data_IF_375005184270
#
_entry.id   IF_375005184270
#
_cell.length_a   1.000
_cell.length_b   1.000
_cell.length_c   1.000
_cell.angle_alpha   90.00
_cell.angle_beta   90.00
_cell.angle_gamma   90.00
#
_symmetry.space_group_name_H-M   'P 1'
#
loop_
_entity.id
_entity.type
_entity.pdbx_description
1 polymer ?
#
# COMPACT_ATOMS: atom_id res chain seq x y z
N UNK A 1 9.44 -29.79 14.94
CA UNK A 1 10.27 -28.53 14.15
C UNK A 1 8.98 -27.51 13.63
N UNK A 2 8.11 -27.59 14.49
CA UNK A 2 7.17 -26.33 13.54
C UNK A 2 7.69 -25.39 12.49
N UNK A 3 7.79 -25.05 11.07
CA UNK A 3 7.81 -24.33 10.39
C UNK A 3 6.90 -23.38 10.33
N UNK A 4 7.24 -22.23 11.21
CA UNK A 4 6.42 -21.08 10.93
C UNK A 4 6.31 -20.37 9.82
N UNK A 5 5.51 -21.26 8.67
CA UNK A 5 5.36 -20.57 7.42
C UNK A 5 4.68 -19.17 7.14
N UNK A 6 5.07 -17.99 8.26
CA UNK A 6 4.82 -16.47 7.59
C UNK A 6 4.45 -16.59 6.45
N UNK A 7 3.06 -16.44 6.47
CA UNK A 7 2.64 -15.61 5.11
C UNK A 7 3.04 -14.62 5.00
N UNK A 8 3.89 -14.26 4.05
CA UNK A 8 4.43 -12.82 3.71
C UNK A 8 3.08 -12.49 2.94
N UNK A 9 2.01 -12.02 3.32
CA UNK A 9 0.99 -11.22 2.84
C UNK A 9 1.59 -9.74 2.08
N UNK A 10 1.86 -9.98 1.13
CA UNK A 10 1.75 -8.77 0.33
C UNK A 10 0.59 -7.90 1.30
N UNK A 11 1.23 -6.30 1.68
CA UNK A 11 0.19 -5.48 2.63
C UNK A 11 -0.75 -4.89 1.48
N UNK A 12 -1.64 -4.30 1.83
CA UNK A 12 -3.27 -3.47 0.93
C UNK A 12 -2.16 -2.52 0.14
N UNK A 13 -2.77 -2.39 -1.25
CA UNK A 13 -2.40 -1.55 -2.27
C UNK A 13 -2.73 0.05 -1.61
N UNK A 14 -1.84 0.99 -1.67
CA UNK A 14 -3.02 2.43 -1.30
C UNK A 14 -3.49 3.38 -2.65
N UNK A 15 -4.81 3.80 -2.55
CA UNK A 15 -5.69 3.61 -3.77
C UNK A 15 -4.52 5.25 -4.42
N UNK A 16 -3.72 6.08 -3.74
CA UNK A 16 -2.90 6.70 -4.05
C UNK A 16 -1.77 6.48 -5.10
N UNK A 17 -1.37 4.90 -4.87
CA UNK A 17 -0.63 4.63 -5.78
C UNK A 17 -0.80 3.98 -6.96
N UNK A 18 -2.17 3.60 -6.84
CA UNK A 18 -2.72 2.83 -8.13
C UNK A 18 -3.07 4.27 -9.02
N UNK A 19 -3.91 5.32 -8.14
CA UNK A 19 -4.08 6.80 -9.31
C UNK A 19 -2.49 7.35 -10.22
N UNK A 20 -1.52 7.13 -9.35
CA UNK A 20 0.26 7.41 -10.27
C UNK A 20 0.14 5.94 -11.22
N UNK A 21 -0.33 4.93 -10.62
CA UNK A 21 0.40 3.93 -11.81
C UNK A 21 -0.75 3.45 -12.90
N UNK A 22 -2.15 3.78 -12.62
CA UNK A 22 -3.27 4.12 -13.80
C UNK A 22 -2.55 4.55 -15.10
N UNK A 23 -2.27 5.69 -14.91
CA UNK A 23 -1.88 6.37 -16.23
C UNK A 23 -0.81 6.28 -17.07
N UNK A 24 0.19 5.31 -16.64
CA UNK A 24 1.54 4.81 -16.70
C UNK A 24 1.03 3.49 -17.53
N UNK A 25 0.39 2.58 -17.05
CA UNK A 25 -0.23 1.37 -17.55
C UNK A 25 -1.33 1.83 -18.89
N UNK A 26 -1.89 2.87 -19.19
CA UNK A 26 -2.27 3.33 -20.32
C UNK A 26 -1.60 4.00 -21.27
N UNK A 27 -0.52 4.86 -20.77
CA UNK A 27 0.72 4.86 -21.76
C UNK A 27 0.87 3.75 -22.45
N UNK A 28 1.70 2.55 -21.65
CA UNK A 28 2.33 1.38 -21.71
C UNK A 28 1.20 0.40 -22.97
N UNK A 29 0.54 0.79 -22.74
CA UNK A 29 -0.99 0.47 -23.49
C UNK A 29 -0.84 0.98 -25.05
N UNK A 30 -0.91 2.37 -25.05
CA UNK A 30 -0.60 3.34 -26.14
C UNK A 30 0.49 2.91 -26.98
N UNK A 31 1.45 2.77 -26.01
CA UNK A 31 3.15 2.47 -26.78
C UNK A 31 3.08 1.20 -27.19
N UNK A 32 2.45 0.00 -26.90
CA UNK A 32 2.56 -1.43 -27.40
C UNK A 32 1.89 -0.86 -28.53
N UNK A 33 0.28 -0.47 -28.47
CA UNK A 33 -0.86 -0.09 -29.65
C UNK A 33 0.24 -0.01 -30.76
N UNK A 34 0.85 1.34 -30.68
CA UNK A 34 1.82 2.07 -31.74
C UNK A 34 3.12 1.18 -32.22
N UNK A 35 3.37 0.11 -31.93
CA UNK A 35 4.22 -0.89 -32.36
C UNK A 35 5.69 -0.41 -31.20
N UNK A 36 5.89 -0.10 -30.54
CA UNK A 36 6.78 0.48 -29.20
C UNK A 36 6.49 -0.68 -28.14
N UNK A 37 6.99 -2.53 -28.72
CA UNK A 37 6.20 -3.09 -27.45
C UNK A 37 7.55 -3.09 -26.37
N UNK A 38 8.79 -3.22 -26.55
CA UNK A 38 9.75 -3.45 -26.09
C UNK A 38 9.51 -2.06 -24.99
N UNK A 39 9.20 -1.04 -25.20
CA UNK A 39 9.17 0.20 -24.17
C UNK A 39 7.97 0.12 -23.47
N UNK A 40 7.06 -0.15 -24.03
CA UNK A 40 5.45 -0.40 -22.97
C UNK A 40 5.79 -1.66 -22.11
N UNK A 41 6.63 -2.70 -22.59
CA UNK A 41 7.27 -3.83 -21.80
C UNK A 41 7.52 -3.22 -20.58
N UNK A 42 8.48 -2.63 -20.53
CA UNK A 42 9.72 -2.14 -19.69
C UNK A 42 9.18 -1.16 -18.87
N UNK A 43 7.64 -0.36 -19.58
CA UNK A 43 7.02 0.81 -18.38
C UNK A 43 6.22 0.24 -17.61
N UNK A 44 5.49 -1.27 -17.87
CA UNK A 44 4.87 -1.97 -17.63
C UNK A 44 5.40 -2.77 -16.38
N UNK A 45 6.70 -2.98 -16.34
CA UNK A 45 7.44 -3.47 -15.33
C UNK A 45 7.91 -2.94 -14.66
N UNK A 46 8.09 -1.57 -14.54
CA UNK A 46 8.60 -0.75 -13.53
C UNK A 46 7.14 0.14 -12.99
N UNK A 47 6.15 0.07 -13.52
CA UNK A 47 4.89 0.71 -12.79
C UNK A 47 4.38 -0.79 -11.67
N UNK A 48 4.63 -2.44 -11.77
CA UNK A 48 4.65 -3.39 -11.37
C UNK A 48 5.58 -3.38 -10.04
N UNK A 49 6.69 -3.12 -10.20
CA UNK A 49 7.94 -2.38 -9.10
C UNK A 49 7.14 -1.91 -8.42
N UNK A 50 6.11 -0.48 -8.88
CA UNK A 50 6.22 0.72 -7.73
C UNK A 50 5.00 0.04 -6.97
N UNK A 51 3.96 -0.79 -7.85
CA UNK A 51 3.01 -1.40 -6.51
C UNK A 51 3.24 -2.18 -5.99
N UNK A 52 4.46 -2.96 -6.46
CA UNK A 52 5.06 -4.07 -5.33
C UNK A 52 5.61 -3.75 -4.29
N UNK A 53 6.20 -2.78 -4.33
CA UNK A 53 6.75 -1.57 -3.64
C UNK A 53 5.96 -1.41 -2.64
N UNK A 54 4.94 -0.24 -2.80
CA UNK A 54 4.40 0.37 -2.06
C UNK A 54 3.51 -0.36 -1.35
N UNK A 55 2.77 -1.65 -1.85
CA UNK A 55 2.10 -3.19 -1.24
C UNK A 55 3.53 -3.63 -0.07
N UNK A 56 4.63 -3.62 -0.16
CA UNK A 56 5.75 -3.90 0.53
C UNK A 56 5.42 -3.34 1.48
N UNK A 57 5.47 -1.73 1.95
CA UNK A 57 5.42 -0.93 2.77
C UNK A 57 4.44 -0.58 3.49
N UNK A 58 3.32 -0.86 3.00
CA UNK A 58 1.92 -0.68 3.58
C UNK A 58 1.45 -1.96 4.46
N UNK A 59 2.63 -2.87 4.49
CA UNK A 59 2.35 -4.31 5.70
C UNK A 59 1.61 -3.98 6.33
N UNK A 60 0.66 -4.67 7.29
CA UNK A 60 -0.34 -4.95 9.08
C UNK A 60 1.07 -4.82 9.81
N UNK A 61 1.00 -3.73 10.62
CA UNK A 61 2.12 -4.08 11.80
C UNK A 61 1.29 -5.02 12.63
N UNK A 62 2.84 -5.67 13.26
CA UNK A 62 2.01 -6.94 14.23
C UNK A 62 0.88 -6.94 15.30
N UNK A 63 0.23 -5.57 15.73
CA UNK A 63 -0.79 -5.38 16.64
C UNK A 63 -1.56 -4.25 16.07
N UNK A 64 -2.70 -5.26 15.87
CA UNK A 64 -4.18 -4.35 15.89
C UNK A 64 -3.97 -2.60 16.93
N UNK A 65 -4.15 -1.82 16.32
CA UNK A 65 -4.84 -0.76 16.62
C UNK A 65 -5.91 -0.85 16.48
N UNK A 66 -6.86 -0.89 17.94
CA UNK A 66 -8.42 -1.04 17.43
C UNK A 66 -8.45 0.45 16.67
N UNK A 67 -9.60 0.42 15.36
CA UNK A 67 -9.90 1.24 14.46
C UNK A 67 -11.00 2.42 15.44
N UNK A 68 -11.40 2.31 16.54
CA UNK A 68 -12.60 2.50 17.10
C UNK A 68 -12.30 3.93 18.37
N UNK A 69 -11.10 3.93 18.42
CA UNK A 69 -10.54 4.97 19.49
C UNK A 69 -10.29 6.85 19.04
N UNK A 70 -10.87 7.02 17.74
CA UNK A 70 -11.30 8.48 17.75
C UNK A 70 -12.04 9.57 18.72
N UNK A 71 -12.68 8.41 19.90
CA UNK A 71 -13.29 9.33 20.62
C UNK A 71 -12.88 9.56 22.08
N UNK A 72 -11.38 10.36 21.95
CA UNK A 72 -10.37 11.09 22.58
C UNK A 72 -11.48 11.75 23.45
N UNK A 73 -12.10 11.47 24.60
CA UNK A 73 -12.37 11.95 25.39
C UNK A 73 -11.33 12.99 25.98
N UNK A 74 -10.81 14.15 26.79
CA UNK A 74 -9.72 14.37 27.10
C UNK A 74 -10.44 13.41 28.88
N UNK A 75 -8.89 13.62 29.21
CA UNK A 75 -8.73 12.45 30.79
C UNK A 75 -9.11 14.06 31.87
N UNK A 76 -10.52 14.05 32.56
CA UNK A 76 -10.96 15.14 33.10
C UNK A 76 -9.99 15.47 34.09
N UNK A 77 -9.62 16.71 34.00
CA UNK A 77 -8.67 17.35 35.32
C UNK A 77 -9.12 17.00 36.55
N UNK A 78 -8.76 15.83 37.49
CA UNK A 78 -8.81 15.14 38.65
C UNK A 78 -8.15 15.84 39.35
N UNK A 79 -10.12 16.44 39.93
CA UNK A 79 -10.10 17.37 41.13
C UNK A 79 -9.49 16.69 41.91
N UNK A 80 -7.48 17.16 42.34
CA UNK A 80 -7.33 16.98 43.79
C UNK A 80 -8.28 17.61 45.26
N UNK A 81 -9.21 16.51 45.53
CA UNK A 81 -9.53 17.07 46.92
C UNK A 81 -8.36 17.56 47.62
N UNK A 82 -8.43 18.89 48.16
CA UNK A 82 -7.69 18.93 49.65
C UNK A 82 -8.70 19.31 51.05
#
# INVERSE_FOLDING_TARGET
MASSGGRRHFGRVDPFCLFMVLPLVLIAGILIWGGLAWVGVVVIVCAAVVVLVDSWTNRPLPFDVPEDDYDYAPPEPRRRAH
#
